data_IF_423225386415
#
_entry.id   IF_423225386415
#
_cell.length_a   1.000
_cell.length_b   1.000
_cell.length_c   1.000
_cell.angle_alpha   90.00
_cell.angle_beta   90.00
_cell.angle_gamma   90.00
#
_symmetry.space_group_name_H-M   'P 1'
#
loop_
_entity.id
_entity.type
_entity.pdbx_description
1 polymer ?
#
# COMPACT_ATOMS: atom_id res chain seq x y z
N UNK A 1 -22.32 -48.90 -5.72
CA UNK A 1 -21.41 -47.31 -6.32
C UNK A 1 -22.47 -46.13 -6.86
N UNK A 2 -22.45 -45.04 -6.54
CA UNK A 2 -22.69 -43.76 -7.10
C UNK A 2 -22.87 -43.06 -7.82
N UNK A 3 -23.79 -42.57 -8.27
CA UNK A 3 -22.92 -41.79 -10.02
C UNK A 3 -22.43 -40.67 -9.95
N UNK A 4 -21.10 -40.69 -10.63
CA UNK A 4 -20.66 -39.70 -10.55
C UNK A 4 -21.12 -38.90 -11.91
N UNK A 5 -21.14 -37.52 -10.87
CA UNK A 5 -21.89 -36.13 -11.11
C UNK A 5 -20.62 -36.00 -12.42
N UNK A 6 -20.81 -35.73 -13.57
CA UNK A 6 -20.09 -34.55 -14.73
C UNK A 6 -20.34 -33.35 -14.21
N UNK A 7 -18.95 -32.57 -13.94
CA UNK A 7 -19.26 -31.19 -13.64
C UNK A 7 -19.07 -30.60 -15.22
N UNK A 8 -20.36 -29.59 -14.89
CA UNK A 8 -19.99 -28.92 -16.26
C UNK A 8 -19.18 -28.20 -16.62
N UNK A 9 -17.84 -27.19 -17.29
CA UNK A 9 -17.03 -26.46 -17.53
C UNK A 9 -17.32 -25.50 -16.80
N UNK A 10 -16.92 -24.66 -16.04
CA UNK A 10 -17.87 -22.83 -15.95
C UNK A 10 -16.87 -22.04 -16.97
N UNK A 11 -17.08 -21.58 -17.91
CA UNK A 11 -16.85 -20.94 -19.24
C UNK A 11 -16.58 -19.51 -18.28
N UNK A 12 -15.11 -19.23 -18.44
CA UNK A 12 -14.48 -18.21 -18.24
C UNK A 12 -14.90 -17.14 -19.60
N UNK A 13 -16.21 -16.25 -19.12
CA UNK A 13 -16.31 -15.28 -19.67
C UNK A 13 -15.33 -14.40 -20.39
N UNK A 14 -14.63 -15.16 -21.10
CA UNK A 14 -13.73 -13.64 -21.84
C UNK A 14 -14.18 -12.65 -22.49
N UNK A 15 -14.33 -11.45 -21.13
CA UNK A 15 -14.74 -10.28 -22.17
C UNK A 15 -13.36 -9.93 -23.19
N UNK A 16 -14.10 -10.35 -24.24
CA UNK A 16 -12.86 -10.07 -25.82
C UNK A 16 -13.45 -8.55 -25.49
N UNK A 17 -12.16 -7.55 -25.50
CA UNK A 17 -12.32 -6.09 -25.56
C UNK A 17 -13.18 -5.85 -26.92
N UNK A 18 -13.36 -4.54 -26.50
CA UNK A 18 -14.51 -4.35 -27.60
C UNK A 18 -13.42 -3.31 -28.12
N UNK A 19 -12.71 -3.74 -29.55
CA UNK A 19 -11.23 -2.78 -30.15
C UNK A 19 -12.21 -1.86 -31.06
N UNK A 20 -13.42 -1.63 -30.92
CA UNK A 20 -14.13 -0.19 -31.90
C UNK A 20 -14.89 0.82 -30.93
N UNK A 21 -14.42 1.85 -30.88
CA UNK A 21 -13.94 2.79 -29.64
C UNK A 21 -15.65 3.14 -30.06
N UNK A 22 -15.77 3.58 -31.04
CA UNK A 22 -17.52 3.56 -31.67
C UNK A 22 -18.29 3.04 -30.89
N UNK A 23 -18.06 1.50 -31.02
CA UNK A 23 -19.51 0.39 -29.90
C UNK A 23 -19.39 0.99 -28.43
N UNK A 24 -18.35 1.08 -28.29
CA UNK A 24 -17.86 1.45 -26.43
C UNK A 24 -18.71 2.78 -26.41
N UNK A 25 -18.97 4.08 -26.89
CA UNK A 25 -19.20 4.60 -27.11
C UNK A 25 -20.58 4.97 -27.08
N UNK A 26 -21.47 4.30 -27.83
CA UNK A 26 -22.65 3.81 -27.86
C UNK A 26 -23.13 2.68 -27.19
N UNK A 27 -22.25 2.00 -26.65
CA UNK A 27 -22.58 1.43 -25.37
C UNK A 27 -23.04 1.90 -23.99
N UNK A 28 -21.64 2.58 -23.73
CA UNK A 28 -22.01 3.52 -22.45
C UNK A 28 -23.11 4.83 -22.49
N UNK A 29 -23.41 5.28 -23.99
CA UNK A 29 -24.50 6.32 -24.02
C UNK A 29 -25.85 6.34 -22.80
N UNK A 30 -26.36 4.81 -22.70
CA UNK A 30 -27.45 4.60 -21.87
C UNK A 30 -27.50 4.73 -20.82
N UNK A 31 -26.03 4.10 -20.37
CA UNK A 31 -25.98 3.94 -19.10
C UNK A 31 -25.49 5.14 -17.84
N UNK A 32 -25.05 6.28 -18.54
CA UNK A 32 -25.13 7.57 -18.30
C UNK A 32 -26.01 7.86 -16.98
N UNK A 33 -25.41 8.54 -15.67
CA UNK A 33 -27.16 8.27 -14.86
C UNK A 33 -27.44 9.93 -14.87
N UNK A 34 -28.41 9.97 -15.10
CA UNK A 34 -29.38 11.21 -14.70
C UNK A 34 -28.65 11.91 -13.36
N UNK A 35 -27.34 12.84 -13.59
CA UNK A 35 -27.32 13.48 -12.48
C UNK A 35 -27.57 13.59 -11.23
N UNK A 36 -26.32 13.15 -10.34
CA UNK A 36 -26.29 13.35 -8.85
C UNK A 36 -26.16 14.38 -8.34
N UNK A 37 -27.32 14.80 -7.32
CA UNK A 37 -27.24 15.84 -6.80
C UNK A 37 -26.00 16.47 -6.43
N UNK A 38 -25.89 17.99 -6.79
CA UNK A 38 -24.84 19.08 -6.16
C UNK A 38 -25.07 18.71 -4.43
N UNK A 39 -23.54 18.75 -3.95
CA UNK A 39 -23.33 19.22 -2.52
C UNK A 39 -22.79 20.58 -2.60
N UNK A 40 -23.38 21.92 -2.25
CA UNK A 40 -22.58 22.80 -1.86
C UNK A 40 -21.62 22.65 -0.61
N UNK A 41 -20.15 23.84 -0.84
CA UNK A 41 -19.38 24.15 -0.02
C UNK A 41 -19.21 25.67 -0.67
N UNK A 42 -19.07 26.09 0.46
CA UNK A 42 -18.81 27.66 0.44
C UNK A 42 -19.20 28.16 -0.81
N UNK A 43 -20.26 28.68 -1.51
CA UNK A 43 -20.12 28.79 -2.99
C UNK A 43 -19.85 28.35 -4.28
N UNK A 44 -19.14 27.20 -4.49
CA UNK A 44 -18.51 26.67 -4.93
C UNK A 44 -19.44 25.09 -4.90
N UNK A 45 -20.05 24.97 -6.21
CA UNK A 45 -20.74 23.23 -6.30
C UNK A 45 -19.31 22.54 -6.72
N UNK A 46 -19.00 21.69 -5.75
CA UNK A 46 -17.99 20.88 -6.30
C UNK A 46 -18.15 19.16 -6.03
N UNK A 47 -17.77 18.91 -7.49
CA UNK A 47 -18.33 17.15 -7.69
C UNK A 47 -17.95 16.38 -6.71
N UNK A 48 -18.09 15.06 -5.75
CA UNK A 48 -17.56 14.42 -5.27
C UNK A 48 -16.46 13.31 -6.25
N UNK A 49 -15.36 12.95 -5.71
CA UNK A 49 -14.59 12.05 -6.14
C UNK A 49 -13.16 12.31 -6.91
N UNK A 50 -12.44 11.90 -6.47
CA UNK A 50 -11.16 11.87 -7.60
C UNK A 50 -11.43 11.03 -9.11
N UNK A 51 -11.05 11.34 -10.14
CA UNK A 51 -10.67 10.75 -11.29
C UNK A 51 -9.43 10.32 -12.02
N UNK A 52 -9.17 8.97 -12.48
CA UNK A 52 -8.69 8.56 -12.96
C UNK A 52 -8.91 8.87 -14.59
N UNK A 53 -8.69 9.01 -15.27
CA UNK A 53 -8.87 9.04 -16.73
C UNK A 53 -7.75 7.18 -16.95
N UNK A 54 -8.80 6.92 -17.24
CA UNK A 54 -9.08 5.21 -18.47
C UNK A 54 -8.47 5.34 -19.59
N UNK A 55 -9.23 6.13 -20.27
CA UNK A 55 -9.10 6.58 -21.93
C UNK A 55 -9.85 7.96 -22.03
N UNK A 56 -8.66 8.06 -23.45
CA UNK A 56 -9.45 9.34 -24.18
C UNK A 56 -10.14 9.06 -25.53
N UNK A 57 -11.44 9.73 -25.91
CA UNK A 57 -11.62 9.45 -27.24
C UNK A 57 -11.86 10.75 -27.68
N UNK A 58 -11.02 10.83 -29.23
CA UNK A 58 -11.66 11.54 -29.89
C UNK A 58 -12.93 11.11 -30.72
N UNK A 59 -13.90 12.53 -30.94
CA UNK A 59 -15.50 12.38 -31.43
C UNK A 59 -14.90 12.50 -33.38
N UNK A 60 -14.08 11.38 -34.05
CA UNK A 60 -13.92 11.26 -35.19
C UNK A 60 -15.31 11.39 -35.80
N UNK A 61 -16.05 11.06 -35.88
CA UNK A 61 -17.58 11.40 -36.33
C UNK A 61 -17.17 11.91 -37.65
N UNK A 62 -16.34 12.70 -38.09
CA UNK A 62 -16.47 13.89 -38.84
C UNK A 62 -17.64 14.09 -39.55
N UNK A 63 -18.40 14.98 -38.66
CA UNK A 63 -19.56 14.80 -38.77
C UNK A 63 -20.19 15.97 -37.48
N UNK A 64 -19.08 16.37 -36.41
CA UNK A 64 -18.75 17.28 -35.74
C UNK A 64 -17.74 18.29 -36.06
N UNK A 65 -18.13 19.52 -36.00
CA UNK A 65 -17.17 20.82 -36.15
C UNK A 65 -16.34 21.10 -34.67
N UNK A 66 -17.00 20.86 -33.47
CA UNK A 66 -16.13 20.86 -32.57
C UNK A 66 -15.70 19.70 -31.85
N UNK A 67 -13.88 20.07 -31.64
CA UNK A 67 -13.31 19.29 -31.40
C UNK A 67 -13.32 18.62 -29.58
N UNK A 68 -14.31 18.32 -29.53
CA UNK A 68 -14.79 18.02 -28.42
C UNK A 68 -14.40 16.86 -27.93
N UNK A 69 -13.37 16.79 -26.87
CA UNK A 69 -12.98 15.31 -26.27
C UNK A 69 -13.39 14.83 -24.78
N UNK A 70 -13.42 13.70 -25.21
CA UNK A 70 -14.12 12.29 -24.23
C UNK A 70 -13.06 11.97 -23.53
N UNK A 71 -12.97 12.09 -21.46
CA UNK A 71 -12.58 10.58 -21.49
C UNK A 71 -13.48 9.30 -20.52
N UNK A 72 -12.92 8.63 -21.00
CA UNK A 72 -13.99 7.39 -19.92
C UNK A 72 -12.78 7.33 -18.49
N UNK A 73 -13.49 7.67 -17.32
CA UNK A 73 -12.86 7.68 -15.74
C UNK A 73 -13.72 6.30 -15.10
N UNK A 74 -12.41 6.23 -14.32
CA UNK A 74 -12.74 5.23 -12.82
C UNK A 74 -12.73 6.14 -11.31
N UNK A 75 -13.88 6.08 -10.80
CA UNK A 75 -13.85 6.82 -9.57
C UNK A 75 -13.22 6.38 -8.38
N UNK A 76 -12.69 7.20 -7.67
CA UNK A 76 -12.20 6.81 -6.07
C UNK A 76 -12.84 7.69 -5.14
N UNK A 77 -13.24 6.83 -4.38
CA UNK A 77 -13.89 7.16 -3.14
C UNK A 77 -13.40 7.80 -1.93
N UNK A 78 -13.36 8.68 -0.56
CA UNK A 78 -12.95 8.81 0.47
C UNK A 78 -13.75 8.01 1.76
N UNK A 79 -13.42 8.05 2.06
CA UNK A 79 -13.99 7.42 3.52
C UNK A 79 -14.98 7.99 4.13
N UNK A 80 -15.16 9.06 4.03
CA UNK A 80 -16.87 9.98 4.53
C UNK A 80 -17.59 9.73 2.90
N UNK A 81 -16.94 9.65 2.25
CA UNK A 81 -18.04 9.61 0.77
C UNK A 81 -18.51 8.05 0.59
N UNK A 82 -17.68 6.84 1.12
CA UNK A 82 -18.41 5.70 0.87
C UNK A 82 -19.33 5.85 2.30
N UNK A 83 -19.51 6.43 3.47
CA UNK A 83 -20.37 6.20 4.60
C UNK A 83 -21.33 7.36 3.98
N UNK A 84 -21.83 7.98 3.13
CA UNK A 84 -22.88 8.76 2.79
C UNK A 84 -23.30 8.13 1.64
N UNK A 85 -23.13 6.75 0.73
CA UNK A 85 -23.81 6.06 0.26
C UNK A 85 -24.91 5.31 0.53
N UNK A 86 -26.27 4.93 -0.13
CA UNK A 86 -26.90 3.96 0.35
C UNK A 86 -26.72 2.87 1.90
N UNK A 87 -27.22 2.90 2.66
CA UNK A 87 -26.39 1.59 3.75
C UNK A 87 -26.18 0.65 3.49
N UNK A 88 -26.96 0.07 2.34
CA UNK A 88 -27.18 -1.34 1.66
C UNK A 88 -26.08 -1.42 0.29
N UNK A 89 -24.77 -0.34 0.49
CA UNK A 89 -24.25 -0.18 -0.65
C UNK A 89 -22.41 -0.77 -0.52
N UNK A 90 -22.63 -1.02 1.27
CA UNK A 90 -21.14 -1.16 1.50
C UNK A 90 -21.24 -2.18 2.78
N UNK A 91 -21.19 -3.67 2.75
CA UNK A 91 -21.14 -4.52 3.99
C UNK A 91 -20.07 -4.29 4.72
N UNK A 92 -20.44 -4.46 6.09
CA UNK A 92 -18.86 -3.88 7.07
C UNK A 92 -17.92 -2.76 6.49
N UNK A 93 -18.90 -1.74 6.13
CA UNK A 93 -17.82 0.19 6.28
C UNK A 93 -17.94 0.03 7.69
N UNK A 94 -18.34 0.17 8.58
CA UNK A 94 -18.40 0.26 9.87
C UNK A 94 -17.10 -0.32 10.42
N UNK A 95 -16.16 -1.59 10.22
CA UNK A 95 -14.93 -2.01 10.58
C UNK A 95 -13.89 -1.37 9.61
N UNK A 96 -13.68 -0.60 8.73
CA UNK A 96 -13.10 0.27 8.14
C UNK A 96 -12.42 1.58 8.85
N UNK A 97 -11.09 1.66 8.69
CA UNK A 97 -10.64 2.90 9.34
C UNK A 97 -10.21 4.12 8.43
N UNK A 98 -10.27 4.18 7.54
CA UNK A 98 -9.58 5.12 6.13
C UNK A 98 -9.08 6.53 6.63
N UNK A 99 -7.77 6.64 6.74
CA UNK A 99 -6.72 7.64 7.11
C UNK A 99 -7.11 8.86 6.20
N UNK A 100 -6.90 10.27 6.72
CA UNK A 100 -6.49 11.34 6.07
C UNK A 100 -5.93 10.91 4.48
N UNK A 101 -6.09 11.48 3.46
CA UNK A 101 -5.84 11.11 1.63
C UNK A 101 -5.74 9.34 1.64
N UNK A 102 -6.26 9.03 2.23
CA UNK A 102 -6.95 7.42 1.73
C UNK A 102 -7.82 7.14 1.14
N UNK A 103 -7.66 7.10 -0.41
CA UNK A 103 -9.15 6.65 -1.35
C UNK A 103 -8.87 5.20 -1.72
N UNK A 104 -10.50 4.78 -2.38
CA UNK A 104 -11.04 3.61 -2.39
C UNK A 104 -11.21 3.58 -3.46
N UNK A 105 -10.39 2.70 -4.49
CA UNK A 105 -10.42 2.56 -6.13
C UNK A 105 -11.62 1.80 -5.93
N UNK A 106 -12.81 2.20 -7.00
CA UNK A 106 -14.13 1.53 -7.67
C UNK A 106 -14.03 0.81 -8.81
N UNK A 107 -15.08 0.09 -9.09
CA UNK A 107 -15.32 -0.75 -10.55
C UNK A 107 -16.30 0.52 -11.30
N UNK A 108 -16.97 1.56 -10.77
CA UNK A 108 -17.64 2.55 -10.95
C UNK A 108 -16.90 3.64 -12.33
N UNK A 109 -17.49 3.35 -13.50
CA UNK A 109 -16.82 4.13 -14.98
C UNK A 109 -17.58 4.78 -15.05
N UNK A 110 -17.83 6.42 -15.75
CA UNK A 110 -18.62 7.36 -15.83
C UNK A 110 -17.27 7.95 -17.37
N UNK A 111 -18.32 8.45 -17.92
CA UNK A 111 -17.58 9.71 -19.21
C UNK A 111 -17.91 10.78 -19.12
N UNK A 112 -16.79 11.53 -18.88
CA UNK A 112 -16.62 13.09 -18.83
C UNK A 112 -16.58 14.06 -20.32
N UNK A 113 -16.66 15.06 -20.47
CA UNK A 113 -15.85 15.83 -21.22
C UNK A 113 -14.42 16.31 -20.38
N UNK A 114 -13.04 15.98 -21.28
CA UNK A 114 -11.62 16.70 -20.81
C UNK A 114 -11.98 17.78 -20.57
N UNK A 115 -13.04 18.79 -21.02
CA UNK A 115 -13.44 20.18 -20.58
C UNK A 115 -13.16 20.44 -18.77
N UNK A 116 -13.86 19.35 -18.57
CA UNK A 116 -14.64 19.57 -17.36
C UNK A 116 -12.99 18.99 -16.19
N UNK A 117 -12.30 18.40 -16.59
CA UNK A 117 -10.73 17.76 -15.57
C UNK A 117 -9.82 19.18 -15.07
N UNK A 118 -9.85 19.71 -14.44
CA UNK A 118 -9.42 20.66 -13.46
C UNK A 118 -7.95 20.37 -13.01
N UNK A 119 -7.30 19.13 -12.47
CA UNK A 119 -6.29 19.03 -11.75
C UNK A 119 -5.88 17.69 -12.27
N UNK A 120 -4.67 16.99 -12.50
CA UNK A 120 -3.65 15.68 -12.32
C UNK A 120 -2.95 15.87 -10.85
N UNK A 121 -3.83 14.43 -10.45
CA UNK A 121 -3.64 14.08 -9.46
C UNK A 121 -2.74 12.27 -9.64
N UNK A 122 -1.36 12.55 -8.31
CA UNK A 122 -1.11 11.33 -8.52
C UNK A 122 -1.63 10.63 -7.45
N UNK A 123 -2.36 9.49 -7.41
CA UNK A 123 -2.45 8.48 -6.52
C UNK A 123 -1.82 7.41 -5.98
N UNK A 124 -0.60 6.90 -5.51
CA UNK A 124 -0.15 5.87 -5.03
C UNK A 124 -0.74 4.49 -4.76
N UNK A 125 -0.09 3.41 -4.79
CA UNK A 125 -0.59 1.83 -4.32
C UNK A 125 -0.19 1.67 -3.40
N UNK A 126 -0.85 1.21 -2.10
CA UNK A 126 -0.11 0.63 -1.13
C UNK A 126 -0.32 -0.64 -0.79
N UNK A 127 0.45 -1.63 -0.69
CA UNK A 127 0.28 -2.73 -0.62
C UNK A 127 0.57 -3.45 1.03
N UNK A 128 -0.47 -3.86 2.08
CA UNK A 128 -0.69 -3.42 3.41
C UNK A 128 0.42 -5.13 3.54
N UNK A 129 0.51 -5.73 2.75
CA UNK A 129 1.15 -6.98 2.62
C UNK A 129 2.37 -7.11 2.69
N UNK A 130 3.22 -6.29 1.96
CA UNK A 130 4.66 -5.97 1.67
C UNK A 130 5.20 -4.57 2.54
N UNK A 131 6.20 -4.90 2.80
CA UNK A 131 7.07 -4.06 3.87
C UNK A 131 8.17 -3.21 2.44
N UNK A 132 8.15 -3.75 1.55
CA UNK A 132 8.49 -2.84 0.49
C UNK A 132 7.74 -2.14 0.04
N UNK A 133 8.05 -0.87 0.34
CA UNK A 133 6.55 -0.01 -0.43
C UNK A 133 7.47 1.14 -1.04
N UNK A 134 7.11 1.82 -2.50
CA UNK A 134 7.32 3.26 -2.47
C UNK A 134 7.19 4.48 -1.27
N UNK A 135 8.25 4.71 -1.22
CA UNK A 135 7.90 6.38 -0.25
C UNK A 135 6.36 7.06 -0.59
N UNK A 136 5.50 7.19 0.04
CA UNK A 136 4.12 7.91 0.30
C UNK A 136 4.30 8.95 1.48
N UNK A 137 4.19 10.14 0.51
CA UNK A 137 4.46 11.39 1.40
C UNK A 137 3.50 12.04 2.01
N UNK A 138 3.34 12.34 2.81
CA UNK A 138 2.25 13.19 3.93
C UNK A 138 1.09 13.99 3.25
N UNK A 139 1.58 14.41 1.99
CA UNK A 139 0.76 14.89 1.44
C UNK A 139 -0.19 14.59 0.04
N UNK A 140 0.71 13.00 -0.55
CA UNK A 140 0.25 12.54 -1.64
C UNK A 140 -0.95 11.51 -1.32
N UNK A 141 -2.23 11.59 -2.60
CA UNK A 141 -3.05 10.59 -2.41
C UNK A 141 -2.39 9.14 -2.72
N UNK A 142 -3.21 8.50 -1.97
CA UNK A 142 -2.91 7.09 -1.71
C UNK A 142 -4.41 5.92 -1.64
N UNK A 143 -4.08 4.46 -2.30
CA UNK A 143 -5.20 4.16 -1.99
C UNK A 143 -4.45 2.46 -2.05
N UNK A 144 -5.50 1.46 -1.03
CA UNK A 144 -5.14 0.17 -0.98
C UNK A 144 -6.28 -1.23 -0.93
N UNK A 145 -7.72 -0.02 -1.18
CA UNK A 145 -8.70 -1.03 -1.29
C UNK A 145 -9.17 -0.58 -2.47
N UNK A 146 -10.34 -2.02 -2.93
CA UNK A 146 -11.06 -1.82 -3.92
C UNK A 146 -12.29 -1.95 -3.80
N UNK A 147 -13.26 -1.29 -4.00
CA UNK A 147 -14.42 -1.13 -3.14
C UNK A 147 -15.77 -1.87 -5.07
N UNK A 148 -16.00 -3.06 -5.17
CA UNK A 148 -16.90 -3.52 -5.77
C UNK A 148 -18.18 -3.10 -5.58
N UNK A 149 -19.21 -2.32 -6.03
CA UNK A 149 -20.45 -1.78 -6.10
C UNK A 149 -21.41 -2.91 -6.40
N UNK A 150 -21.14 -3.56 -6.94
CA UNK A 150 -22.22 -4.91 -7.34
C UNK A 150 -22.29 -5.94 -6.31
N UNK A 151 -21.36 -6.19 -5.55
CA UNK A 151 -21.16 -7.23 -4.32
C UNK A 151 -21.19 -6.22 -3.23
N UNK A 152 -21.68 -5.21 -3.07
CA UNK A 152 -21.44 -3.89 -2.00
C UNK A 152 -20.09 -4.63 -0.87
N UNK A 153 -18.66 -4.76 -1.41
CA UNK A 153 -17.96 -5.32 -0.61
C UNK A 153 -16.73 -4.30 -0.98
N UNK A 154 -15.22 -4.08 0.27
CA UNK A 154 -14.26 -3.74 -0.11
C UNK A 154 -13.19 -4.81 -0.19
N UNK A 155 -12.28 -5.10 -1.04
CA UNK A 155 -11.53 -5.96 -1.03
C UNK A 155 -10.07 -4.96 -1.06
N UNK A 156 -9.19 -6.31 -1.05
CA UNK A 156 -7.66 -5.43 -0.91
C UNK A 156 -6.94 -5.07 -2.43
N UNK A 157 -6.54 -4.39 -2.89
CA UNK A 157 -5.75 -4.07 -3.40
C UNK A 157 -5.55 -5.15 -5.03
N UNK A 158 -5.63 -6.69 -4.55
CA UNK A 158 -5.92 -7.71 -5.49
C UNK A 158 -7.21 -7.85 -5.92
N UNK A 159 -8.07 -7.38 -5.36
CA UNK A 159 -9.57 -7.77 -5.69
C UNK A 159 -10.49 -8.61 -5.62
N UNK A 160 -9.88 -9.86 -5.33
CA UNK A 160 -9.74 -11.18 -5.10
C UNK A 160 -10.15 -11.40 -3.60
N UNK A 161 -8.64 -10.63 -3.13
CA UNK A 161 -8.64 -10.96 -1.55
C UNK A 161 -9.38 -9.94 -0.37
N UNK A 162 -9.61 -10.70 0.08
CA UNK A 162 -10.02 -10.22 1.72
C UNK A 162 -9.17 -9.01 2.00
N UNK A 163 -9.42 -7.79 2.48
CA UNK A 163 -8.86 -6.64 3.31
C UNK A 163 -8.11 -7.46 4.68
N UNK A 164 -6.79 -6.87 4.36
CA UNK A 164 -5.88 -7.73 5.72
C UNK A 164 -6.36 -7.63 6.64
N UNK A 165 -6.35 -8.32 7.61
CA UNK A 165 -6.17 -8.32 9.06
C UNK A 165 -4.85 -8.10 9.48
N UNK A 166 -4.02 -7.24 9.60
CA UNK A 166 -2.56 -7.52 8.58
C UNK A 166 -2.15 -7.68 10.59
N UNK A 167 -2.52 -7.60 11.61
CA UNK A 167 -1.79 -8.13 12.90
C UNK A 167 -1.76 -9.09 12.80
N UNK A 168 -0.29 -10.39 12.95
CA UNK A 168 -0.44 -11.70 13.17
C UNK A 168 -0.65 -12.28 14.33
N UNK A 169 -1.33 -11.10 15.64
CA UNK A 169 -1.86 -11.67 16.99
C UNK A 169 -3.03 -12.15 16.68
N UNK A 170 -3.76 -12.59 15.76
CA UNK A 170 -5.04 -13.26 15.44
C UNK A 170 -5.80 -12.45 16.18
N UNK A 171 -6.48 -13.65 16.99
CA UNK A 171 -7.62 -13.78 18.57
C UNK A 171 -6.97 -12.30 19.26
N UNK A 172 -6.04 -12.24 19.87
CA UNK A 172 -5.86 -10.88 20.51
C UNK A 172 -5.82 -9.81 19.91
N UNK A 173 -6.14 -9.85 18.27
CA UNK A 173 -6.26 -8.27 17.92
C UNK A 173 -7.38 -8.04 17.68
N UNK A 174 -7.98 -7.01 18.47
CA UNK A 174 -9.26 -6.29 18.69
C UNK A 174 -9.18 -5.45 17.61
N UNK A 175 -7.74 -4.81 16.86
CA UNK A 175 -7.79 -3.86 15.36
C UNK A 175 -7.96 -4.66 14.41
N UNK A 176 -9.17 -4.77 14.16
CA UNK A 176 -9.42 -5.43 12.83
C UNK A 176 -8.46 -5.23 11.92
N UNK A 177 -8.23 -3.69 11.34
CA UNK A 177 -7.78 -3.33 10.41
C UNK A 177 -6.51 -2.29 10.85
N UNK A 178 -5.63 -2.01 9.57
CA UNK A 178 -4.53 -1.48 10.02
C UNK A 178 -4.74 0.06 9.82
N UNK A 179 -4.59 1.09 10.57
CA UNK A 179 -4.79 2.48 10.94
C UNK A 179 -3.74 3.62 10.34
N UNK A 180 -3.17 4.18 9.62
CA UNK A 180 -1.76 4.51 9.51
C UNK A 180 -1.57 5.79 10.48
N UNK A 181 -2.62 6.22 10.55
CA UNK A 181 -2.79 7.75 11.35
C UNK A 181 -2.77 7.86 12.76
N UNK A 182 -3.32 6.57 13.21
CA UNK A 182 -3.69 6.10 14.71
C UNK A 182 -2.68 5.37 15.89
N UNK A 183 -2.22 3.79 14.68
CA UNK A 183 -1.06 3.42 15.52
C UNK A 183 0.11 2.79 14.62
N UNK A 184 1.03 2.69 15.10
CA UNK A 184 2.00 1.77 14.66
C UNK A 184 2.19 0.04 14.95
N UNK A 185 3.01 -0.25 13.67
CA UNK A 185 3.31 -1.11 13.45
C UNK A 185 4.79 -1.75 13.26
N UNK A 186 5.10 -2.72 13.88
CA UNK A 186 6.61 -3.19 13.70
C UNK A 186 6.15 -4.55 12.71
N UNK A 187 7.02 -4.67 11.97
CA UNK A 187 7.30 -5.54 10.87
C UNK A 187 8.57 -6.71 11.23
N UNK A 188 8.42 -8.11 11.40
CA UNK A 188 8.80 -9.02 11.61
C UNK A 188 9.88 -9.16 10.51
N UNK A 189 11.39 -9.19 10.38
CA UNK A 189 12.04 -9.07 9.04
C UNK A 189 12.42 -10.66 8.88
N UNK A 190 12.47 -11.24 9.81
CA UNK A 190 13.35 -12.87 9.65
C UNK A 190 11.72 -13.81 8.41
N UNK A 191 12.37 -14.34 7.32
CA UNK A 191 11.94 -14.53 6.39
C UNK A 191 10.77 -15.66 6.74
N UNK A 192 10.99 -16.55 7.56
CA UNK A 192 9.57 -17.33 7.74
C UNK A 192 8.48 -16.34 8.58
N UNK A 193 8.35 -15.50 9.04
CA UNK A 193 7.23 -14.75 9.27
C UNK A 193 6.65 -13.30 8.86
N UNK A 194 8.03 -12.14 8.55
CA UNK A 194 7.24 -11.20 7.23
C UNK A 194 5.87 -10.94 7.47
N UNK A 195 5.27 -10.66 8.83
CA UNK A 195 4.31 -9.90 9.55
C UNK A 195 3.91 -8.87 10.36
N UNK A 196 3.54 -8.19 9.90
CA UNK A 196 3.15 -6.63 10.83
C UNK A 196 2.65 -6.90 12.17
N UNK A 197 2.63 -6.75 13.06
CA UNK A 197 2.08 -6.55 14.55
C UNK A 197 2.12 -4.98 15.03
N UNK A 198 0.83 -5.24 15.75
CA UNK A 198 0.54 -3.96 16.35
C UNK A 198 1.63 -3.55 17.76
N UNK A 199 1.83 -2.35 17.67
CA UNK A 199 3.10 -2.43 18.67
C UNK A 199 2.10 -2.66 20.28
N UNK A 200 0.78 -2.15 20.27
CA UNK A 200 -0.08 -2.45 21.75
C UNK A 200 -0.24 -4.12 21.62
N UNK A 201 -0.40 -5.00 20.56
CA UNK A 201 -0.59 -6.34 20.52
C UNK A 201 0.61 -6.91 20.97
N UNK A 202 1.93 -6.69 20.58
CA UNK A 202 3.53 -6.98 21.09
C UNK A 202 3.39 -6.72 22.73
N UNK A 203 3.18 -5.70 23.37
CA UNK A 203 3.46 -5.15 24.18
C UNK A 203 2.52 -6.00 25.62
N UNK A 204 0.96 -6.29 25.07
CA UNK A 204 -0.34 -7.21 25.57
C UNK A 204 0.66 -8.52 25.70
N UNK A 205 1.29 -9.16 24.37
CA UNK A 205 1.56 -10.49 24.56
C UNK A 205 2.84 -10.79 25.69
N UNK A 206 3.26 -9.52 26.62
CA UNK A 206 4.91 -10.18 27.08
C UNK A 206 5.67 -10.19 26.45
N UNK A 207 5.62 -10.14 25.43
CA UNK A 207 6.89 -10.20 24.31
C UNK A 207 7.87 -9.35 24.98
N UNK A 208 8.69 -9.12 25.77
CA UNK A 208 9.45 -8.95 26.42
C UNK A 208 10.67 -8.14 25.24
N UNK A 209 10.69 -6.99 24.84
CA UNK A 209 12.02 -6.31 24.01
C UNK A 209 13.08 -6.87 24.80
N UNK A 210 14.01 -7.79 24.92
CA UNK A 210 15.06 -7.85 25.74
C UNK A 210 15.99 -6.59 25.31
N UNK A 211 16.38 -5.93 26.55
CA UNK A 211 16.82 -5.01 26.56
C UNK A 211 18.94 -5.83 26.76
N UNK A 212 19.48 -6.12 25.22
CA UNK A 212 20.51 -6.62 25.18
C UNK A 212 21.11 -5.71 24.96
N UNK A 213 22.84 -6.09 24.88
CA UNK A 213 24.11 -5.02 24.72
C UNK A 213 23.59 -4.17 22.88
N UNK A 214 24.36 -3.43 22.86
CA UNK A 214 23.94 -2.69 20.94
C UNK A 214 24.65 -3.67 20.20
N UNK A 215 25.64 -4.77 20.58
CA UNK A 215 26.36 -5.10 20.13
C UNK A 215 25.46 -6.75 19.73
N UNK A 216 24.77 -7.45 20.71
CA UNK A 216 23.65 -8.77 21.02
C UNK A 216 22.92 -8.30 19.90
N UNK A 217 22.30 -7.00 20.36
CA UNK A 217 20.74 -6.44 19.39
C UNK A 217 21.33 -6.16 17.91
N UNK A 218 22.17 -6.06 17.38
CA UNK A 218 22.38 -5.59 16.09
C UNK A 218 22.99 -7.25 15.46
N UNK A 219 23.54 -8.23 15.88
CA UNK A 219 23.74 -9.30 15.54
C UNK A 219 22.57 -10.00 15.59
N UNK A 220 21.33 -10.20 16.58
CA UNK A 220 20.18 -10.34 17.08
C UNK A 220 19.42 -10.16 15.38
N UNK A 221 19.87 -8.17 14.72
CA UNK A 221 18.36 -8.06 14.20
C UNK A 221 19.16 -8.23 12.64
N UNK A 222 20.25 -8.54 12.72
CA UNK A 222 20.88 -9.13 11.20
C UNK A 222 20.75 -10.62 10.99
N UNK A 223 20.74 -11.61 12.23
CA UNK A 223 20.69 -12.93 12.01
C UNK A 223 19.01 -13.38 11.17
N UNK A 224 19.37 -14.33 10.63
CA UNK A 224 18.23 -14.63 9.59
C UNK A 224 17.72 -13.53 8.72
N UNK A 225 18.56 -12.61 8.05
CA UNK A 225 17.92 -11.89 7.11
C UNK A 225 19.25 -12.09 5.72
N UNK A 226 18.19 -12.76 4.43
CA UNK A 226 19.44 -12.72 3.37
C UNK A 226 20.21 -11.94 3.58
N UNK A 227 21.64 -12.88 3.17
CA UNK A 227 22.62 -12.68 3.20
C UNK A 227 23.70 -12.16 4.90
N UNK A 228 23.20 -12.68 6.06
CA UNK A 228 23.54 -12.83 6.80
C UNK A 228 23.58 -13.58 7.69
N UNK A 229 23.49 -15.17 6.97
CA UNK A 229 23.25 -16.37 7.39
C UNK A 229 25.13 -16.69 7.88
N UNK A 230 26.06 -15.96 7.78
CA UNK A 230 27.02 -16.23 8.67
C UNK A 230 26.95 -16.03 10.15
N UNK A 231 26.01 -14.86 10.32
CA UNK A 231 26.22 -14.56 11.92
C UNK A 231 25.30 -15.65 12.52
N UNK A 232 26.30 -15.72 13.45
CA UNK A 232 26.18 -17.17 14.48
C UNK A 232 27.48 -17.99 14.12
N UNK A 233 28.56 -18.09 13.22
CA UNK A 233 29.74 -18.60 13.03
C UNK A 233 30.80 -17.85 13.84
N UNK A 234 31.70 -18.88 14.49
CA UNK A 234 32.17 -18.29 15.76
C UNK A 234 33.57 -17.58 15.25
N UNK A 235 33.91 -17.70 14.32
CA UNK A 235 35.24 -16.57 13.72
C UNK A 235 34.96 -15.86 13.19
N UNK A 236 33.49 -15.52 12.01
CA UNK A 236 33.54 -14.80 11.08
C UNK A 236 33.20 -13.03 12.11
N UNK A 237 32.30 -13.89 12.75
CA UNK A 237 31.37 -12.91 13.59
C UNK A 237 32.51 -11.64 14.11
N UNK A 238 33.10 -12.06 15.23
CA UNK A 238 34.42 -11.20 15.98
C UNK A 238 35.10 -9.90 15.10
N UNK A 239 35.31 -10.84 14.09
CA UNK A 239 36.07 -9.66 12.90
C UNK A 239 35.41 -8.68 12.19
N UNK A 240 34.16 -9.21 12.30
CA UNK A 240 33.25 -8.19 11.20
C UNK A 240 32.70 -7.00 12.41
N UNK A 241 32.46 -7.57 13.82
CA UNK A 241 32.45 -6.83 14.64
C UNK A 241 33.29 -5.86 15.83
N UNK A 242 34.29 -6.05 15.15
CA UNK A 242 35.55 -5.26 15.75
C UNK A 242 35.39 -4.43 14.79
N UNK A 243 35.53 -4.88 13.25
CA UNK A 243 35.71 -3.67 12.07
C UNK A 243 34.82 -2.75 12.93
N UNK A 244 33.58 -2.85 12.98
CA UNK A 244 32.58 -1.85 13.27
C UNK A 244 33.05 -1.03 14.74
N UNK A 245 33.76 -1.51 15.59
CA UNK A 245 34.00 -0.43 16.27
C UNK A 245 35.03 0.29 15.54
N UNK A 246 36.18 -0.20 15.66
CA UNK A 246 37.06 1.04 14.95
C UNK A 246 36.17 2.15 13.81
N UNK A 247 35.41 1.05 13.09
CA UNK A 247 34.65 2.60 12.27
C UNK A 247 33.65 2.91 12.48
N UNK A 248 33.19 2.77 13.91
CA UNK A 248 31.72 3.43 14.68
C UNK A 248 31.84 4.74 14.37
N UNK A 249 32.13 5.44 14.67
CA UNK A 249 32.49 7.19 15.04
C UNK A 249 32.02 7.56 13.32
N UNK A 250 32.18 6.71 12.20
CA UNK A 250 32.16 7.10 11.12
C UNK A 250 30.90 6.94 10.43
N UNK A 251 30.13 5.66 10.70
CA UNK A 251 29.18 4.57 10.81
C UNK A 251 28.14 4.77 11.83
N UNK A 252 28.02 5.45 12.71
CA UNK A 252 27.11 5.58 14.11
C UNK A 252 25.53 5.69 13.37
N UNK A 253 25.19 6.10 12.64
CA UNK A 253 23.99 6.76 11.87
C UNK A 253 23.33 5.39 11.10
N UNK A 254 24.31 4.50 10.24
CA UNK A 254 23.76 3.40 9.68
C UNK A 254 23.72 2.25 10.69
N UNK A 255 24.63 2.11 11.97
CA UNK A 255 24.69 1.09 13.22
C UNK A 255 23.26 1.13 13.57
N UNK A 256 23.26 2.29 14.14
CA UNK A 256 21.81 3.28 14.65
C UNK A 256 20.35 2.48 13.97
N UNK A 257 20.80 2.99 12.42
CA UNK A 257 19.64 2.49 11.84
C UNK A 257 19.33 0.71 11.76
N UNK A 258 20.30 0.27 11.83
CA UNK A 258 20.00 -1.55 10.99
C UNK A 258 19.65 -2.03 12.38
N UNK A 259 20.24 -1.65 13.78
CA UNK A 259 19.79 -1.86 14.78
C UNK A 259 17.97 -1.24 14.83
N UNK A 260 17.02 -0.97 14.60
CA UNK A 260 16.01 -0.12 14.55
C UNK A 260 15.42 -1.10 13.90
N UNK A 261 14.16 -0.92 15.10
CA UNK A 261 13.11 -1.51 14.01
C UNK A 261 12.36 -1.66 12.99
N UNK A 262 11.83 -2.25 11.97
CA UNK A 262 10.85 -1.78 10.91
C UNK A 262 9.62 -1.50 11.71
N UNK A 263 9.16 -0.16 11.63
CA UNK A 263 7.88 0.57 12.11
C UNK A 263 7.01 1.06 10.96
N UNK A 264 5.89 1.18 11.06
CA UNK A 264 4.98 1.81 10.15
C UNK A 264 3.71 2.81 10.83
N UNK A 265 3.06 3.92 10.59
CA UNK A 265 2.11 4.49 11.45
C UNK A 265 2.37 5.70 11.71
N UNK A 266 1.83 6.53 12.45
CA UNK A 266 1.90 7.91 12.75
C UNK A 266 2.73 8.60 12.18
N UNK A 267 3.85 9.05 13.25
CA UNK A 267 4.70 10.08 12.75
C UNK A 267 6.16 9.20 11.29
N UNK A 268 5.70 8.30 10.94
CA UNK A 268 6.69 7.30 9.98
C UNK A 268 5.92 7.07 8.97
N UNK A 269 4.18 7.80 8.67
CA UNK A 269 3.64 7.79 7.66
C UNK A 269 3.41 6.24 7.36
N UNK A 270 2.31 6.01 6.41
CA UNK A 270 2.23 4.99 5.78
C UNK A 270 2.88 3.38 5.33
N UNK A 271 4.01 4.42 5.03
CA UNK A 271 5.35 3.17 4.56
C UNK A 271 5.71 2.05 5.91
N UNK A 272 6.32 3.96 6.71
CA UNK A 272 7.28 3.16 7.61
C UNK A 272 8.51 3.38 7.52
N UNK A 273 9.41 3.11 8.04
CA UNK A 273 11.01 2.90 7.67
C UNK A 273 11.59 1.61 7.64
N UNK A 274 11.17 0.69 6.70
CA UNK A 274 11.45 -0.68 5.87
C UNK A 274 12.74 0.04 4.90
N UNK A 275 12.80 0.88 4.08
CA UNK A 275 13.46 1.13 3.28
C UNK A 275 14.86 1.89 3.93
N UNK A 276 14.71 2.53 4.59
CA UNK A 276 16.03 3.01 5.37
C UNK A 276 16.78 2.16 6.34
N UNK A 277 15.98 1.50 6.84
CA UNK A 277 16.42 0.62 7.76
C UNK A 277 17.23 -0.91 6.53
N UNK A 278 16.46 -1.47 5.72
CA UNK A 278 16.77 -2.37 4.84
C UNK A 278 18.25 -1.83 4.19
N UNK A 279 18.02 -0.66 3.95
CA UNK A 279 19.51 0.50 3.07
C UNK A 279 21.06 0.54 4.11
N UNK A 280 20.35 0.57 5.82
CA UNK A 280 21.38 0.35 6.39
C UNK A 280 22.32 -0.82 6.66
N UNK A 281 21.20 -2.59 6.44
CA UNK A 281 21.62 -3.57 6.79
C UNK A 281 22.41 -3.51 5.30
N UNK A 282 22.04 -3.21 4.35
CA UNK A 282 22.70 -3.94 2.86
C UNK A 282 23.97 -3.16 3.25
N UNK A 283 24.17 -1.52 3.33
CA UNK A 283 25.51 -1.45 3.70
C UNK A 283 26.67 -2.24 4.10
N UNK A 284 25.78 -2.22 5.56
CA UNK A 284 26.70 -3.49 6.87
C UNK A 284 27.14 -4.71 5.99
N UNK A 285 26.43 -5.44 5.11
CA UNK A 285 26.24 -6.56 4.30
C UNK A 285 27.77 -6.25 3.53
N UNK A 286 27.56 -5.44 2.38
CA UNK A 286 28.47 -4.84 1.57
C UNK A 286 30.12 -4.74 2.60
N UNK A 287 29.89 -3.43 3.62
CA UNK A 287 31.16 -3.82 4.19
C UNK A 287 32.21 -5.20 4.16
N UNK A 288 30.91 -5.84 4.84
CA UNK A 288 31.41 -7.47 5.91
C UNK A 288 32.34 -7.73 4.22
N UNK A 289 31.26 -8.02 3.21
CA UNK A 289 31.45 -9.15 1.86
C UNK A 289 32.91 -8.99 1.15
N UNK A 290 32.75 -7.60 0.83
CA UNK A 290 33.21 -6.87 -0.24
C UNK A 290 34.76 -5.82 0.67
N UNK A 291 34.69 -5.91 1.47
CA UNK A 291 35.51 -4.90 2.55
C UNK A 291 35.02 -3.29 1.74
N UNK A 292 34.03 -3.07 1.15
CA UNK A 292 33.35 -1.68 0.85
C UNK A 292 32.71 -1.10 1.35
N UNK A 293 33.32 -0.24 2.46
CA UNK A 293 33.02 0.54 3.63
C UNK A 293 32.34 1.52 2.77
N UNK A 294 30.53 2.11 3.14
CA UNK A 294 29.96 3.50 2.70
C UNK A 294 30.68 4.47 2.39
N UNK A 295 29.97 4.77 1.41
CA UNK A 295 31.03 5.81 1.11
C UNK A 295 30.21 7.79 1.62
N UNK A 296 30.58 8.62 1.98
CA UNK A 296 30.56 10.04 2.97
C UNK A 296 29.19 10.19 2.16
N UNK A 297 29.08 10.16 1.34
CA UNK A 297 27.14 10.06 1.09
C UNK A 297 26.20 9.74 0.75
N UNK A 298 26.39 8.34 0.97
CA UNK A 298 25.68 6.63 1.29
C UNK A 298 25.76 7.83 3.23
N UNK A 299 26.75 7.99 3.87
CA UNK A 299 26.71 8.40 5.53
C UNK A 299 25.81 9.03 6.01
N UNK A 300 25.67 10.58 4.62
CA UNK A 300 25.03 11.36 5.17
C UNK A 300 23.46 11.06 5.34
N UNK A 301 23.26 10.11 4.60
CA UNK A 301 21.45 9.50 3.88
C UNK A 301 21.46 9.28 5.58
N UNK A 302 21.89 9.10 6.87
CA UNK A 302 21.78 8.76 8.20
C UNK A 302 22.22 9.54 9.15
N UNK A 303 22.15 10.64 8.64
CA UNK A 303 21.96 11.92 9.88
C UNK A 303 21.12 12.78 10.14
#
# INVERSE_FOLDING_TARGET
MPPSRKKKPHGINNFSLLTDDKKKLEYFKPYLPNRLPSIQVRDKEVKPGECVVMDIVGDDSGTSTSNDSFVLIRWFYTGPMLHRLPALSVKNLSSFSFAPRELVLSDHTQVFSSSQLSKKVTVRSFNESSAEQPVIGPDEWWCRYFWIPKQSRIAGQRRLESPLLTCGMTEACVKKHYRPHLEYQHYCPRDSCRIWYHLECLVKSGVKIKTESADERLQLMLRGIPGFEWIGVEDDDSKFFERIKICFSFIQGIVACAQSSVVRGKEHGVVGTYQIVKRARMLLYEAHKDDLWPSEDEIKEFH
#
